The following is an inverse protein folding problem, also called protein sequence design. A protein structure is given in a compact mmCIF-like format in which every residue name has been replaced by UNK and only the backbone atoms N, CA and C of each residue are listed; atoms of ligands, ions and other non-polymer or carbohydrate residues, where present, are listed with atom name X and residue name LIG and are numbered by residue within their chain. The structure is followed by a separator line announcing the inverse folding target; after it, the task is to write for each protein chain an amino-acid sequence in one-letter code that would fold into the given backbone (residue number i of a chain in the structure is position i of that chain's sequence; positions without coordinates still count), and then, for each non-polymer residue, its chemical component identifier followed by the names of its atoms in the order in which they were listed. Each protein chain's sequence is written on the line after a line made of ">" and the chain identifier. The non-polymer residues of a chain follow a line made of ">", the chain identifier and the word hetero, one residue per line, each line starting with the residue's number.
data_IF_372969534910
#
_entry.id   IF_372969534910
#
_cell.length_a   1.000
_cell.length_b   1.000
_cell.length_c   1.000
_cell.angle_alpha   90.00
_cell.angle_beta   90.00
_cell.angle_gamma   90.00
#
_symmetry.space_group_name_H-M   'P 1'
#
loop_
_entity.id
_entity.type
_entity.pdbx_description
1 polymer ?
#
# COMPACT_ATOMS: atom_id res chain seq x y z
N UNK A 1 11.81 -19.51 -6.02
CA UNK A 1 10.42 -21.08 -6.44
C UNK A 1 11.19 -22.42 -6.33
N UNK A 2 11.50 -23.19 -5.51
CA UNK A 2 12.09 -24.33 -5.41
C UNK A 2 11.31 -25.40 -4.14
N UNK A 3 10.22 -25.45 -4.77
CA UNK A 3 9.87 -27.32 -4.01
C UNK A 3 10.53 -28.33 -4.10
N UNK A 4 11.35 -28.50 -3.01
CA UNK A 4 12.48 -29.49 -3.42
C UNK A 4 12.36 -30.81 -2.21
N UNK A 5 11.34 -31.59 -2.38
CA UNK A 5 11.11 -32.41 -2.31
C UNK A 5 12.06 -33.87 -2.46
N UNK A 6 12.50 -34.42 -1.62
CA UNK A 6 13.73 -35.40 -2.12
C UNK A 6 13.11 -36.74 -1.20
N UNK A 7 13.94 -37.87 -1.51
CA UNK A 7 14.08 -39.14 -1.16
C UNK A 7 15.19 -39.76 -0.83
N UNK A 8 15.32 -40.28 0.54
CA UNK A 8 16.48 -41.24 0.56
C UNK A 8 16.62 -42.33 0.81
N UNK A 9 17.45 -43.56 0.11
CA UNK A 9 16.88 -45.05 0.37
C UNK A 9 18.10 -46.02 0.78
N UNK A 10 17.82 -46.50 1.51
CA UNK A 10 19.26 -47.49 1.57
C UNK A 10 18.28 -49.34 1.78
N UNK A 11 18.89 -49.96 1.09
CA UNK A 11 18.66 -51.46 1.10
C UNK A 11 19.85 -51.86 1.68
N UNK A 12 19.83 -53.67 2.56
CA UNK A 12 20.71 -53.90 2.82
C UNK A 12 21.40 -55.18 1.72
N UNK A 13 22.70 -55.40 1.64
CA UNK A 13 23.01 -56.13 0.35
C UNK A 13 23.59 -57.10 0.80
N UNK A 14 23.65 -57.39 1.73
CA UNK A 14 23.88 -58.68 2.67
C UNK A 14 24.11 -58.21 4.27
N UNK A 15 23.87 -59.44 5.19
CA UNK A 15 24.54 -59.77 6.51
C UNK A 15 24.95 -61.06 6.61
N UNK A 16 26.41 -61.47 7.58
CA UNK A 16 26.91 -62.36 7.89
C UNK A 16 27.45 -62.14 9.08
N UNK A 17 27.45 -63.11 10.14
CA UNK A 17 27.90 -63.64 11.39
C UNK A 17 26.79 -63.69 12.21
N UNK A 18 27.15 -63.82 13.59
CA UNK A 18 25.97 -64.90 14.41
C UNK A 18 26.20 -66.11 14.68
N UNK A 19 25.80 -66.61 15.84
CA UNK A 19 25.62 -67.97 15.42
C UNK A 19 24.43 -68.68 15.37
N UNK A 20 23.91 -67.82 14.61
CA UNK A 20 22.25 -68.70 13.96
C UNK A 20 22.22 -69.49 13.09
N UNK A 21 21.27 -71.09 13.68
CA UNK A 21 20.91 -71.66 11.62
C UNK A 21 20.64 -71.22 10.68
N UNK A 22 20.03 -69.99 10.69
CA UNK A 22 19.56 -69.71 9.61
C UNK A 22 19.89 -67.76 9.83
N UNK A 23 19.85 -67.22 8.77
CA UNK A 23 20.10 -65.60 8.96
C UNK A 23 19.24 -64.91 7.24
N UNK A 24 18.13 -64.42 6.88
CA UNK A 24 18.23 -63.97 6.53
C UNK A 24 17.60 -62.08 6.37
N UNK A 25 18.57 -61.32 5.61
CA UNK A 25 18.43 -60.28 5.64
C UNK A 25 17.48 -59.46 5.00
N UNK A 26 16.22 -58.75 5.12
CA UNK A 26 15.33 -58.00 4.15
C UNK A 26 16.10 -57.07 3.21
N UNK A 27 15.45 -57.43 2.01
CA UNK A 27 16.31 -56.43 0.98
C UNK A 27 15.54 -55.33 0.87
N UNK A 28 14.15 -54.87 1.55
CA UNK A 28 13.39 -54.35 1.05
C UNK A 28 14.23 -52.69 1.74
N UNK A 29 14.47 -52.32 0.52
CA UNK A 29 15.07 -50.86 1.08
C UNK A 29 14.22 -49.94 2.42
N UNK A 30 14.88 -49.56 3.11
CA UNK A 30 14.26 -48.11 3.50
C UNK A 30 14.37 -47.52 3.26
N UNK A 31 13.56 -46.60 3.01
CA UNK A 31 13.38 -45.16 3.05
C UNK A 31 12.90 -43.97 3.25
N UNK A 32 13.35 -42.61 2.92
CA UNK A 32 13.34 -41.51 4.30
C UNK A 32 12.70 -40.45 3.00
N UNK A 33 11.24 -39.80 3.33
CA UNK A 33 10.54 -39.09 2.38
C UNK A 33 11.13 -37.84 3.37
N UNK A 34 11.68 -36.79 2.69
CA UNK A 34 11.69 -35.18 3.03
C UNK A 34 11.16 -34.32 2.50
N UNK A 35 9.68 -33.54 2.92
CA UNK A 35 8.36 -32.80 2.69
C UNK A 35 8.66 -31.50 2.65
N UNK A 36 9.18 -30.92 1.18
CA UNK A 36 9.67 -29.16 1.54
C UNK A 36 8.10 -28.33 2.19
N UNK A 37 8.61 -27.30 3.06
CA UNK A 37 7.53 -26.62 3.34
C UNK A 37 7.29 -25.29 2.97
N UNK A 38 5.93 -24.50 2.22
CA UNK A 38 5.72 -23.61 1.62
C UNK A 38 6.21 -22.45 2.48
N UNK A 39 6.85 -21.73 2.05
CA UNK A 39 7.42 -20.32 2.47
C UNK A 39 6.42 -19.23 2.73
N UNK A 40 5.66 -18.47 3.15
CA UNK A 40 4.77 -17.26 2.92
C UNK A 40 5.40 -16.04 3.08
N UNK A 41 5.62 -15.09 2.44
CA UNK A 41 6.02 -13.65 2.79
C UNK A 41 4.75 -13.25 2.54
N UNK A 42 4.65 -12.05 3.38
CA UNK A 42 3.39 -10.94 3.28
C UNK A 42 3.93 -9.88 2.79
N UNK A 43 2.76 -9.25 2.31
CA UNK A 43 3.28 -7.36 1.58
C UNK A 43 1.50 -6.71 1.98
N UNK A 44 2.74 -5.95 2.75
CA UNK A 44 1.92 -4.53 3.46
C UNK A 44 1.50 -3.34 3.04
N UNK A 45 0.31 -2.33 3.21
CA UNK A 45 0.59 -0.53 2.78
C UNK A 45 0.22 -0.03 4.21
N UNK A 46 0.99 1.31 3.85
CA UNK A 46 1.04 2.34 4.91
C UNK A 46 0.99 3.69 3.83
N UNK A 47 0.11 4.73 4.83
CA UNK A 47 0.03 6.09 3.94
C UNK A 47 0.69 7.41 5.82
N UNK A 48 1.06 8.37 4.71
CA UNK A 48 0.77 9.70 5.23
C UNK A 48 -0.25 9.28 6.22
N UNK A 49 -0.07 9.98 8.13
CA UNK A 49 -1.75 9.10 8.85
C UNK A 49 -2.52 10.52 8.82
N UNK A 50 -1.97 11.57 8.53
CA UNK A 50 -2.22 13.35 8.56
C UNK A 50 -1.38 13.90 7.46
N UNK A 51 -2.36 14.99 6.11
CA UNK A 51 -1.94 15.69 5.59
C UNK A 51 -2.28 16.92 5.57
N UNK A 52 -2.24 18.10 5.23
CA UNK A 52 -2.47 19.20 4.54
C UNK A 52 -3.38 19.09 2.89
N UNK A 53 -4.67 19.62 3.14
CA UNK A 53 -4.86 19.76 1.01
C UNK A 53 -3.67 20.64 0.38
N UNK A 54 -3.49 20.36 -0.61
CA UNK A 54 -2.79 20.82 -1.83
C UNK A 54 -0.91 20.00 -1.78
N UNK A 55 -1.31 19.08 -1.00
CA UNK A 55 -0.01 17.90 -0.21
C UNK A 55 -0.52 16.92 -1.22
N UNK A 56 1.01 15.82 -0.67
CA UNK A 56 1.09 14.54 -1.50
C UNK A 56 0.84 13.36 -0.77
N UNK A 57 0.14 12.19 -0.83
CA UNK A 57 -0.17 11.65 0.31
C UNK A 57 0.82 10.42 -0.53
N UNK A 58 1.86 9.78 0.56
CA UNK A 58 3.37 8.34 0.11
C UNK A 58 2.63 7.31 0.70
N UNK A 59 1.91 6.26 -0.01
CA UNK A 59 2.03 5.42 -0.12
C UNK A 59 3.20 4.25 0.16
N UNK A 60 3.43 3.88 1.23
CA UNK A 60 4.52 2.19 1.00
C UNK A 60 4.24 1.02 1.60
N UNK A 61 4.54 0.69 0.32
CA UNK A 61 4.35 -0.90 0.51
C UNK A 61 5.72 -2.16 1.05
N UNK A 62 5.69 -2.74 2.16
CA UNK A 62 6.21 -3.45 3.04
C UNK A 62 6.46 -4.96 3.53
N UNK A 63 7.66 -5.34 2.46
CA UNK A 63 7.85 -7.13 2.64
C UNK A 63 8.30 -7.29 3.76
N UNK A 64 7.89 -8.69 4.38
CA UNK A 64 8.46 -9.62 5.53
C UNK A 64 9.22 -10.32 5.14
N UNK A 65 9.90 -10.12 3.60
CA UNK A 65 11.36 -10.39 3.16
C UNK A 65 12.20 -9.69 2.51
N UNK A 66 13.03 -9.85 2.22
CA UNK A 66 13.94 -9.45 0.90
C UNK A 66 13.55 -10.25 0.02
N UNK A 67 13.02 -8.94 -1.58
CA UNK A 67 12.85 -9.63 -3.08
C UNK A 67 14.08 -9.96 -3.57
N UNK A 68 13.38 -10.79 -4.23
CA UNK A 68 14.76 -11.86 -5.26
C UNK A 68 14.62 -11.23 -6.74
N UNK A 69 13.72 -10.28 -6.60
CA UNK A 69 13.27 -10.00 -8.24
C UNK A 69 12.07 -8.69 -7.77
N UNK A 70 11.66 -7.75 -8.91
CA UNK A 70 11.00 -6.99 -8.43
C UNK A 70 9.37 -7.50 -8.41
N UNK A 71 9.24 -6.57 -7.33
CA UNK A 71 7.93 -6.66 -6.87
C UNK A 71 6.60 -5.89 -7.29
N UNK A 72 5.66 -6.11 -7.83
CA UNK A 72 4.92 -5.19 -8.19
C UNK A 72 3.37 -5.13 -7.15
N UNK A 73 3.26 -4.18 -6.62
CA UNK A 73 2.06 -3.59 -5.91
C UNK A 73 1.07 -3.09 -6.58
N UNK A 74 -0.02 -3.33 -6.53
CA UNK A 74 -1.37 -2.58 -6.97
C UNK A 74 -2.57 -2.35 -6.40
N UNK A 75 -2.39 -1.36 -6.18
CA UNK A 75 -3.44 -0.27 -5.05
C UNK A 75 -4.56 0.10 -5.89
N UNK A 76 -5.80 -0.08 -4.79
CA UNK A 76 -6.72 0.54 -5.45
C UNK A 76 -6.91 2.38 -6.15
N UNK A 77 -7.57 2.72 -7.09
CA UNK A 77 -7.16 4.03 -7.51
C UNK A 77 -5.86 3.94 -8.31
N UNK A 78 -5.90 2.64 -8.88
CA UNK A 78 -4.68 2.48 -9.99
C UNK A 78 -3.01 2.36 -10.00
N UNK A 79 -2.69 2.89 -8.73
CA UNK A 79 -0.84 2.96 -9.22
C UNK A 79 -0.65 1.90 -8.36
N UNK A 80 0.55 1.69 -9.08
CA UNK A 80 1.81 0.70 -8.85
C UNK A 80 3.13 1.08 -8.36
N UNK A 81 3.04 0.27 -6.74
CA UNK A 81 4.09 0.39 -5.97
C UNK A 81 5.37 -0.70 -6.53
N UNK A 82 6.71 -0.33 -6.97
CA UNK A 82 7.26 -0.95 -7.27
C UNK A 82 8.06 -1.39 -6.26
N UNK A 83 8.80 -2.64 -5.39
CA UNK A 83 9.74 -3.12 -4.91
C UNK A 83 10.51 -3.60 -5.43
N UNK A 84 12.11 -2.53 -5.64
CA UNK A 84 13.03 -3.57 -6.51
C UNK A 84 13.46 -4.58 -5.66
N UNK A 85 13.90 -5.43 -6.85
CA UNK A 85 15.15 -6.76 -5.99
C UNK A 85 16.04 -6.18 -5.47
N UNK A 86 16.43 -6.96 -4.07
CA UNK A 86 17.29 -6.85 -3.36
C UNK A 86 16.41 -5.50 -2.16
N UNK A 87 15.27 -5.19 -1.74
CA UNK A 87 14.81 -4.12 -0.96
C UNK A 87 13.36 -4.93 -0.76
N UNK A 88 12.85 -4.27 0.84
CA UNK A 88 12.01 -5.18 1.38
C UNK A 88 10.53 -3.65 1.19
N UNK A 89 10.67 -2.71 0.79
CA UNK A 89 9.92 -1.58 0.67
C UNK A 89 9.99 -0.37 -0.80
N UNK A 90 8.92 0.03 -0.97
CA UNK A 90 9.03 0.51 -2.05
C UNK A 90 7.31 1.60 -1.91
N UNK A 91 7.28 3.41 -2.50
CA UNK A 91 6.78 3.72 -2.08
C UNK A 91 5.80 4.58 -3.97
N UNK A 92 5.16 5.75 -3.65
CA UNK A 92 4.25 5.77 -4.75
C UNK A 92 3.62 6.69 -4.15
N UNK A 93 3.71 8.51 -4.51
CA UNK A 93 3.34 9.52 -4.13
C UNK A 93 1.74 9.84 -5.16
N UNK A 94 0.42 10.21 -4.36
CA UNK A 94 -0.56 10.64 -5.09
C UNK A 94 -0.94 12.04 -4.77
N UNK A 95 -1.35 13.01 -5.32
CA UNK A 95 -2.19 14.19 -5.16
C UNK A 95 -3.09 13.77 -4.69
N UNK A 96 -2.90 14.82 -3.06
CA UNK A 96 -4.50 15.34 -2.16
C UNK A 96 -5.48 15.99 -2.93
N UNK A 97 -6.49 16.63 -2.76
CA UNK A 97 -7.25 17.55 -3.07
C UNK A 97 -6.65 18.52 -3.12
N UNK A 98 -7.01 19.54 -4.15
CA UNK A 98 -6.35 20.82 -3.97
C UNK A 98 -6.41 21.64 -2.58
N UNK A 99 -6.00 22.53 -2.54
CA UNK A 99 -6.22 23.58 -1.33
C UNK A 99 -7.23 24.60 -2.40
N UNK A 100 -8.15 25.05 -0.96
CA UNK A 100 -9.12 26.07 -1.60
C UNK A 100 -9.89 26.58 -0.27
N UNK A 101 -10.78 27.79 -0.29
CA UNK A 101 -11.12 28.61 0.97
C UNK A 101 -12.32 27.74 1.96
N UNK A 102 -12.55 26.56 1.31
CA UNK A 102 -13.29 26.30 2.18
C UNK A 102 -13.55 24.93 3.06
N UNK A 103 -14.04 24.25 4.45
CA UNK A 103 -13.70 23.78 5.18
C UNK A 103 -14.25 22.22 5.06
N UNK A 104 -13.35 21.81 4.41
CA UNK A 104 -13.62 20.42 3.63
C UNK A 104 -12.92 19.14 4.17
N UNK A 105 -12.40 19.23 5.36
CA UNK A 105 -11.16 18.11 5.48
C UNK A 105 -12.15 16.59 4.99
N UNK A 106 -11.36 15.63 4.96
CA UNK A 106 -11.54 15.05 3.96
C UNK A 106 -11.02 13.14 4.25
N UNK A 107 -11.06 12.13 3.77
CA UNK A 107 -10.17 11.10 4.27
C UNK A 107 -10.22 10.12 3.00
N UNK A 108 -8.57 10.14 2.41
CA UNK A 108 -8.29 8.99 1.28
C UNK A 108 -8.00 7.72 1.81
N UNK A 109 -8.10 6.50 1.39
CA UNK A 109 -8.01 5.29 1.59
C UNK A 109 -7.82 4.24 0.56
N UNK A 110 -6.42 3.49 0.46
CA UNK A 110 -6.23 2.71 -0.22
C UNK A 110 -5.71 1.52 0.16
N UNK A 111 -6.27 0.27 -0.41
CA UNK A 111 -5.96 -0.96 -0.39
C UNK A 111 -4.99 -1.63 -1.40
N UNK A 112 -4.07 -3.04 -0.87
CA UNK A 112 -3.82 -3.71 -2.27
C UNK A 112 -4.89 -4.32 -2.52
N UNK A 113 -4.78 -4.34 -4.18
CA UNK A 113 -5.32 -5.49 -5.28
C UNK A 113 -5.07 -6.24 -5.56
N UNK A 114 -3.20 -6.47 -5.61
CA UNK A 114 -2.80 -7.15 -6.26
C UNK A 114 -0.77 -7.13 -5.71
N UNK A 115 -0.45 -8.35 -5.91
CA UNK A 115 1.11 -8.05 -5.79
C UNK A 115 1.62 -9.32 -6.41
N UNK A 116 2.75 -8.81 -6.97
CA UNK A 116 3.19 -10.15 -8.24
C UNK A 116 4.83 -9.91 -7.97
N UNK A 117 5.57 -10.90 -8.41
CA UNK A 117 7.02 -10.71 -8.48
C UNK A 117 7.90 -11.57 -7.32
N UNK A 118 8.59 -10.87 -6.91
CA UNK A 118 9.84 -11.14 -6.04
C UNK A 118 10.24 -12.46 -5.65
N UNK A 119 10.08 -13.41 -6.77
CA UNK A 119 10.74 -14.73 -6.57
C UNK A 119 10.31 -15.33 -5.21
N UNK A 120 9.18 -15.30 -4.52
CA UNK A 120 9.09 -15.74 -3.25
C UNK A 120 8.76 -17.38 -3.74
N UNK A 121 8.43 -18.27 -2.32
CA UNK A 121 7.82 -19.34 -2.80
C UNK A 121 6.04 -19.49 -2.73
N UNK A 122 5.98 -18.17 -1.84
CA UNK A 122 4.53 -17.66 -1.30
C UNK A 122 4.53 -16.26 -1.18
N UNK A 123 3.66 -15.69 -1.81
CA UNK A 123 3.50 -14.15 -1.59
C UNK A 123 2.09 -13.55 -1.40
N UNK A 124 1.57 -13.39 -0.25
CA UNK A 124 0.74 -13.19 0.39
C UNK A 124 0.26 -11.27 0.66
N UNK A 125 -0.78 -10.98 -0.37
CA UNK A 125 -1.12 -9.54 0.10
C UNK A 125 -2.01 -9.03 1.37
N UNK A 126 -1.26 -8.21 2.17
CA UNK A 126 -2.28 -7.61 3.23
C UNK A 126 -4.04 -7.12 2.77
N UNK A 127 -4.89 -7.26 3.39
CA UNK A 127 -6.38 -6.43 3.16
C UNK A 127 -6.50 -5.33 3.92
N UNK A 128 -5.54 -5.08 4.44
CA UNK A 128 -5.48 -3.85 5.36
C UNK A 128 -5.61 -2.74 4.98
N UNK A 129 -6.64 -1.43 4.20
CA UNK A 129 -6.19 -0.23 4.04
C UNK A 129 -5.54 0.34 4.62
N UNK A 130 -5.13 1.57 4.02
CA UNK A 130 -4.32 2.41 4.61
C UNK A 130 -4.95 3.66 4.09
N UNK A 131 -4.96 4.47 5.33
CA UNK A 131 -6.11 5.66 5.35
C UNK A 131 -5.13 7.01 5.70
N UNK A 132 -5.50 8.10 5.09
CA UNK A 132 -4.43 9.14 4.94
C UNK A 132 -5.91 10.53 5.53
N UNK A 133 -6.20 10.80 6.81
CA UNK A 133 -6.73 12.36 7.25
C UNK A 133 -6.47 13.75 6.20
N UNK A 134 -7.23 14.22 5.91
CA UNK A 134 -6.88 15.30 4.51
C UNK A 134 -7.39 16.48 6.06
N UNK A 135 -6.24 17.35 6.64
CA UNK A 135 -6.63 18.70 6.94
C UNK A 135 -7.08 19.59 6.19
N UNK A 136 -7.98 20.63 6.17
CA UNK A 136 -8.65 21.61 5.49
C UNK A 136 -7.42 23.28 6.21
N UNK A 137 -7.10 23.31 5.26
CA UNK A 137 -6.50 24.85 5.51
C UNK A 137 -6.84 25.92 5.62
N UNK A 138 -7.12 27.14 6.44
CA UNK A 138 -7.51 28.56 6.51
C UNK A 138 -7.18 29.30 5.75
N UNK A 139 -8.12 29.28 4.52
CA UNK A 139 -8.59 30.49 3.18
C UNK A 139 -8.63 31.32 3.83
N UNK A 140 -8.26 33.07 3.83
CA UNK A 140 -8.26 34.04 4.38
C UNK A 140 -9.44 34.85 2.92
N UNK A 141 -10.63 35.04 2.96
CA UNK A 141 -11.41 35.76 2.02
C UNK A 141 -11.27 37.08 2.79
N UNK A 142 -11.27 38.14 1.79
CA UNK A 142 -11.46 39.46 2.11
C UNK A 142 -12.53 40.28 1.68
N UNK A 143 -13.11 41.10 2.50
CA UNK A 143 -14.31 41.75 0.83
C UNK A 143 -13.40 43.48 1.47
N UNK A 144 -14.05 44.01 0.20
CA UNK A 144 -13.41 45.22 -0.17
C UNK A 144 -14.48 46.35 -0.16
N UNK A 145 -15.18 47.52 0.17
CA UNK A 145 -16.26 48.02 0.07
C UNK A 145 -15.51 49.47 -0.63
N UNK A 146 -16.22 49.52 -1.66
CA UNK A 146 -15.75 51.04 -2.76
C UNK A 146 -17.32 51.80 -2.63
N UNK A 147 -16.84 53.13 -2.88
CA UNK A 147 -18.52 54.05 -2.86
C UNK A 147 -17.84 54.73 -4.33
N UNK A 148 -19.11 55.79 -4.43
CA UNK A 148 -18.72 56.67 -4.95
C UNK A 148 -17.92 57.96 -4.91
N UNK A 149 -16.91 58.30 -5.95
CA UNK A 149 -15.88 59.24 -5.74
C UNK A 149 -16.46 60.65 -5.19
N UNK A 150 -17.63 60.80 -5.52
CA UNK A 150 -17.78 62.14 -5.95
C UNK A 150 -19.49 62.06 -6.10
N UNK A 151 -20.51 62.87 -5.31
CA UNK A 151 -21.59 63.01 -5.82
C UNK A 151 -21.80 64.79 -5.35
N UNK A 152 -23.19 64.95 -6.39
CA UNK A 152 -23.73 66.41 -6.27
C UNK A 152 -24.45 66.23 -5.36
N UNK A 153 -25.45 67.27 -4.13
CA UNK A 153 -26.10 66.99 -3.30
C UNK A 153 -27.55 66.89 -3.71
N UNK A 154 -28.43 66.05 -3.14
CA UNK A 154 -29.30 65.47 -2.97
C UNK A 154 -29.24 64.25 -3.95
N UNK A 155 -27.87 63.72 -4.73
CA UNK A 155 -27.74 62.55 -5.37
C UNK A 155 -27.79 61.45 -4.50
N UNK A 156 -27.49 60.31 -5.07
CA UNK A 156 -27.80 58.74 -4.53
C UNK A 156 -25.90 58.41 -4.29
N UNK A 157 -25.67 57.83 -3.23
CA UNK A 157 -24.47 57.02 -3.04
C UNK A 157 -24.57 55.49 -3.16
N UNK A 158 -23.86 54.87 -3.80
CA UNK A 158 -23.57 53.59 -3.95
C UNK A 158 -22.31 53.22 -3.57
N UNK A 159 -22.84 51.82 -2.75
CA UNK A 159 -21.45 51.46 -1.92
C UNK A 159 -21.50 49.57 -2.73
N UNK A 160 -20.48 49.71 -3.09
CA UNK A 160 -20.31 48.01 -3.72
C UNK A 160 -19.07 47.74 -3.04
N UNK A 161 -19.77 46.39 -2.17
CA UNK A 161 -19.07 45.36 -1.83
C UNK A 161 -18.50 44.39 -3.02
N UNK A 162 -16.98 43.86 -2.28
CA UNK A 162 -16.54 42.84 -3.56
C UNK A 162 -15.73 41.48 -2.37
N UNK A 163 -15.98 40.31 -3.00
CA UNK A 163 -15.64 39.45 -1.96
C UNK A 163 -13.83 39.03 -2.61
N UNK A 164 -12.97 38.86 -2.33
CA UNK A 164 -11.35 38.23 -2.84
C UNK A 164 -11.88 37.19 -3.61
N UNK A 165 -12.73 36.56 -3.06
CA UNK A 165 -13.41 35.04 -3.73
C UNK A 165 -14.46 34.59 -3.79
N UNK A 166 -14.92 33.88 -5.03
CA UNK A 166 -15.76 33.65 -5.09
C UNK A 166 -16.41 33.29 -4.34
N UNK A 167 -18.01 33.11 -3.95
CA UNK A 167 -19.12 32.57 -2.75
C UNK A 167 -19.27 31.90 -3.44
N UNK A 168 -19.74 30.45 -2.80
CA UNK A 168 -20.52 29.31 -3.10
C UNK A 168 -21.40 29.63 -3.07
N UNK A 169 -22.44 29.60 -3.92
CA UNK A 169 -24.37 28.96 -3.59
C UNK A 169 -24.84 28.28 -2.74
N UNK A 170 -24.89 28.33 -1.63
CA UNK A 170 -25.56 27.64 -1.05
C UNK A 170 -26.87 26.86 -1.39
N UNK A 171 -26.97 25.76 -2.05
CA UNK A 171 -28.20 24.92 -2.09
C UNK A 171 -28.71 24.81 -0.77
N UNK A 172 -29.33 25.39 -0.05
CA UNK A 172 -30.55 25.02 1.21
C UNK A 172 -31.07 23.72 0.81
N UNK A 173 -30.71 23.06 1.68
CA UNK A 173 -31.66 21.67 1.23
C UNK A 173 -32.04 21.50 2.74
#
# INVERSE_FOLDING_TARGET
>A
MYLDSSTVSRSITGATGGNFESLAASTVAASTSITDTIGTTTVSLTADPTIAEGGNITYTASLGATAHGDVLVTITGGSVITIASGSTSGTVSVAAPDEDVYLDSSTVSRSITGATGGNFESLAASTVAASTSITDTIGTTTVSLTADPTIAEGGNITYTASLGATAHGGTCW
#
